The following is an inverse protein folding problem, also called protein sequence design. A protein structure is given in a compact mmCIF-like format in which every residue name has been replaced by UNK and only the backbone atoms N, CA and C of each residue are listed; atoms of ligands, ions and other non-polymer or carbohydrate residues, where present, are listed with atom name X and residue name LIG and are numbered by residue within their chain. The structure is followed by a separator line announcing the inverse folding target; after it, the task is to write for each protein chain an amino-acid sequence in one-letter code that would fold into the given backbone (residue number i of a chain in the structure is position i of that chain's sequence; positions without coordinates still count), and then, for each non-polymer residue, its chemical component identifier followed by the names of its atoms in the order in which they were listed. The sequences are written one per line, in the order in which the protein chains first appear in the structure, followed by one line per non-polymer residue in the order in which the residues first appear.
data_IF_984737466109
#
_entry.id   IF_984737466109
#
_cell.length_a   1.000
_cell.length_b   1.000
_cell.length_c   1.000
_cell.angle_alpha   90.00
_cell.angle_beta   90.00
_cell.angle_gamma   90.00
#
_symmetry.space_group_name_H-M   'P 1'
#
loop_
_entity.id
_entity.type
_entity.pdbx_description
1 polymer ?
#
# COMPACT_ATOMS: atom_id res chain seq x y z
N UNK A 1 23.11 -0.37 -10.47
CA UNK A 1 23.69 -0.19 -9.31
C UNK A 1 23.18 -0.24 -7.86
N UNK A 2 22.47 0.98 -7.56
CA UNK A 2 21.64 1.10 -6.57
C UNK A 2 20.42 0.54 -6.16
N UNK A 3 19.25 0.58 -7.55
CA UNK A 3 18.49 -0.09 -7.53
C UNK A 3 18.27 -1.65 -7.49
N UNK A 4 19.56 -2.14 -8.17
CA UNK A 4 19.70 -3.93 -7.83
C UNK A 4 19.78 -4.23 -6.58
N UNK A 5 20.60 -3.01 -5.90
CA UNK A 5 20.82 -3.36 -4.45
C UNK A 5 19.46 -3.45 -3.82
N UNK A 6 18.67 -2.46 -4.16
CA UNK A 6 17.28 -2.44 -3.52
C UNK A 6 16.80 -4.25 -3.82
N UNK A 7 16.89 -4.65 -4.89
CA UNK A 7 16.38 -5.63 -5.49
C UNK A 7 16.82 -6.60 -4.48
N UNK A 8 17.98 -6.70 -4.04
CA UNK A 8 19.05 -8.10 -3.33
C UNK A 8 18.83 -8.15 -2.46
N UNK A 9 18.38 -6.27 -1.49
CA UNK A 9 17.79 -6.47 -0.52
C UNK A 9 16.34 -7.35 0.30
N UNK A 10 15.39 -7.43 -0.80
CA UNK A 10 13.68 -7.62 -1.00
C UNK A 10 13.20 -6.72 -1.13
N UNK A 11 13.57 -5.07 -1.45
CA UNK A 11 12.95 -4.10 -0.97
C UNK A 11 12.62 -3.49 -2.47
N UNK A 12 11.44 -4.20 -2.58
CA UNK A 12 11.55 -4.37 -4.47
C UNK A 12 9.98 -3.00 -4.39
N UNK A 13 9.37 -2.74 -3.33
CA UNK A 13 8.33 -1.67 -3.48
C UNK A 13 9.04 -0.36 -3.58
N UNK A 14 10.52 -0.36 -2.68
CA UNK A 14 11.44 0.83 -2.92
C UNK A 14 11.74 1.18 -4.44
N UNK A 15 12.41 -0.09 -4.85
CA UNK A 15 13.26 -0.54 -6.12
C UNK A 15 12.21 0.04 -7.58
N UNK A 16 10.83 -0.36 -7.34
CA UNK A 16 9.76 0.12 -8.36
C UNK A 16 9.67 1.54 -8.49
N UNK A 17 9.98 2.31 -7.05
CA UNK A 17 9.52 3.70 -7.11
C UNK A 17 10.74 4.68 -7.40
N UNK A 18 11.94 4.35 -7.60
CA UNK A 18 13.10 4.36 -8.36
C UNK A 18 13.19 4.32 -9.58
N UNK A 19 12.46 3.06 -10.45
CA UNK A 19 12.54 2.57 -11.20
C UNK A 19 11.83 3.24 -12.05
N UNK A 20 10.29 3.25 -11.52
CA UNK A 20 9.18 4.58 -12.06
C UNK A 20 9.78 6.22 -12.39
N UNK A 21 10.87 6.24 -11.32
CA UNK A 21 11.47 7.81 -11.64
C UNK A 21 12.46 8.21 -12.60
N UNK A 22 13.15 6.86 -13.11
CA UNK A 22 14.14 7.25 -14.03
C UNK A 22 13.62 6.73 -14.98
N UNK A 23 12.43 5.59 -15.44
CA UNK A 23 11.87 5.57 -16.51
C UNK A 23 11.39 6.86 -17.26
N UNK A 24 10.73 7.55 -16.11
CA UNK A 24 9.77 9.16 -16.73
C UNK A 24 11.20 10.17 -16.72
N UNK A 25 12.00 9.74 -16.25
CA UNK A 25 13.27 10.70 -16.79
C UNK A 25 13.84 10.89 -17.78
N UNK A 26 14.49 9.68 -18.14
CA UNK A 26 14.92 9.11 -19.26
C UNK A 26 13.77 9.22 -20.71
N UNK A 27 12.77 8.88 -20.30
CA UNK A 27 11.37 9.33 -21.36
C UNK A 27 11.39 11.13 -21.88
N UNK A 28 11.63 11.61 -20.62
CA UNK A 28 11.89 13.09 -21.05
C UNK A 28 13.15 13.53 -20.85
N UNK A 29 14.44 12.70 -21.52
CA UNK A 29 15.78 13.28 -22.13
C UNK A 29 15.39 12.94 -23.25
N UNK A 30 14.63 11.76 -23.73
CA UNK A 30 14.78 11.18 -25.22
C UNK A 30 16.02 10.11 -25.29
N UNK A 31 16.50 9.81 -23.98
CA UNK A 31 17.47 9.10 -24.24
C UNK A 31 17.50 7.66 -23.05
N UNK A 32 18.13 6.58 -23.60
CA UNK A 32 18.43 5.64 -22.53
C UNK A 32 18.95 5.50 -21.03
N UNK A 33 20.56 7.22 -21.40
CA UNK A 33 21.51 7.19 -20.96
C UNK A 33 21.50 8.76 -20.49
N UNK A 34 21.27 8.87 -18.90
CA UNK A 34 21.47 10.38 -18.56
C UNK A 34 23.01 10.47 -17.90
N UNK A 35 23.72 11.51 -18.21
CA UNK A 35 25.06 11.62 -17.60
C UNK A 35 24.77 12.65 -16.03
N UNK A 36 25.29 12.31 -15.00
CA UNK A 36 24.77 13.39 -13.82
C UNK A 36 25.25 15.05 -13.98
N UNK A 37 26.25 14.85 -14.98
CA UNK A 37 26.48 16.41 -15.45
C UNK A 37 25.59 17.29 -16.34
N UNK A 38 24.65 16.44 -17.03
CA UNK A 38 23.62 16.87 -17.63
C UNK A 38 22.54 17.13 -17.34
N UNK A 39 22.48 17.28 -15.55
CA UNK A 39 21.52 17.04 -14.69
C UNK A 39 21.65 18.32 -14.20
N UNK A 40 21.10 19.26 -15.09
CA UNK A 40 20.84 21.02 -14.13
C UNK A 40 20.10 21.74 -13.92
N UNK A 41 20.00 22.67 -12.38
CA UNK A 41 18.74 23.09 -12.19
C UNK A 41 17.74 23.43 -13.22
N UNK A 42 17.93 24.17 -14.39
CA UNK A 42 17.48 23.87 -15.61
C UNK A 42 16.77 23.14 -16.53
N UNK A 43 17.19 21.54 -16.40
CA UNK A 43 16.86 20.75 -16.63
C UNK A 43 15.54 20.10 -15.86
N UNK A 44 16.37 20.16 -14.26
CA UNK A 44 14.84 19.39 -13.30
C UNK A 44 13.85 20.43 -13.49
N UNK A 45 14.19 21.74 -14.07
CA UNK A 45 13.16 22.68 -13.80
C UNK A 45 11.89 22.13 -14.82
N UNK A 46 12.59 22.27 -16.29
CA UNK A 46 11.86 21.58 -17.24
C UNK A 46 11.50 20.22 -17.14
N UNK A 47 11.52 19.81 -16.55
CA UNK A 47 10.97 17.98 -16.28
C UNK A 47 10.43 18.15 -15.38
N UNK A 48 10.24 19.08 -14.39
CA UNK A 48 9.10 19.62 -13.80
C UNK A 48 7.53 20.08 -14.04
N UNK A 49 8.14 21.05 -15.19
CA UNK A 49 6.83 21.02 -15.96
C UNK A 49 6.73 19.94 -16.79
N UNK A 50 7.11 19.16 -17.54
CA UNK A 50 6.92 18.03 -18.26
C UNK A 50 5.75 17.27 -17.35
N UNK A 51 6.01 17.00 -16.49
CA UNK A 51 5.64 16.38 -15.33
C UNK A 51 4.20 16.79 -15.23
N UNK A 52 3.54 17.83 -15.00
CA UNK A 52 2.58 18.71 -14.92
C UNK A 52 1.97 18.36 -16.04
N UNK A 53 2.44 18.81 -17.06
CA UNK A 53 1.43 19.13 -18.53
C UNK A 53 0.96 17.39 -18.60
N UNK A 54 1.72 16.35 -18.23
CA UNK A 54 1.50 15.40 -18.49
C UNK A 54 0.25 14.99 -17.38
N UNK A 55 0.00 15.80 -16.59
CA UNK A 55 -1.47 15.57 -15.96
C UNK A 55 -0.88 15.14 -14.67
N UNK A 56 0.17 14.72 -13.99
CA UNK A 56 0.72 14.29 -12.63
C UNK A 56 0.43 15.22 -11.82
N UNK A 57 -0.27 14.47 -10.75
CA UNK A 57 -0.55 14.94 -9.35
C UNK A 57 0.43 15.66 -8.86
N UNK A 58 0.88 16.57 -7.70
CA UNK A 58 1.57 17.24 -7.05
C UNK A 58 2.64 15.77 -6.24
N UNK A 59 2.04 15.37 -5.49
CA UNK A 59 2.63 14.16 -4.78
C UNK A 59 3.15 13.40 -6.10
N UNK A 60 3.23 13.00 -7.12
CA UNK A 60 3.86 12.11 -7.57
C UNK A 60 5.16 12.70 -8.36
N UNK A 61 4.86 14.22 -8.66
CA UNK A 61 6.22 14.86 -9.24
C UNK A 61 6.73 15.00 -8.28
N UNK A 62 6.34 15.08 -6.82
CA UNK A 62 7.33 15.30 -5.95
C UNK A 62 8.39 13.91 -5.22
N UNK A 63 7.70 13.06 -5.45
CA UNK A 63 7.92 11.77 -5.65
C UNK A 63 9.34 11.80 -6.40
N UNK A 64 8.89 11.58 -7.58
CA UNK A 64 9.96 11.41 -8.84
C UNK A 64 11.54 12.18 -8.33
N UNK A 65 11.00 13.70 -8.37
CA UNK A 65 12.04 14.56 -7.54
C UNK A 65 12.93 13.98 -6.64
N UNK A 66 12.07 13.34 -5.26
CA UNK A 66 12.35 13.17 -4.73
C UNK A 66 13.72 12.29 -4.88
N UNK A 67 13.30 11.32 -5.61
CA UNK A 67 13.98 10.19 -6.05
C UNK A 67 15.49 10.44 -6.92
N UNK A 68 15.11 11.08 -8.24
CA UNK A 68 16.54 11.96 -8.52
C UNK A 68 17.13 12.58 -7.59
N UNK A 69 16.52 13.44 -6.57
CA UNK A 69 17.85 13.28 -5.75
C UNK A 69 18.32 12.99 -4.91
N UNK A 70 17.79 11.91 -4.73
CA UNK A 70 18.41 10.28 -3.68
C UNK A 70 19.50 9.53 -4.80
N UNK A 71 19.02 9.80 -6.12
CA UNK A 71 20.13 9.04 -7.09
C UNK A 71 21.30 10.13 -7.19
N UNK A 72 21.12 11.56 -7.36
CA UNK A 72 22.44 12.41 -7.57
C UNK A 72 23.01 12.27 -6.19
N UNK A 73 22.41 12.56 -5.57
CA UNK A 73 23.42 12.54 -4.11
C UNK A 73 24.16 11.37 -3.26
N UNK A 74 23.87 10.50 -4.10
CA UNK A 74 24.72 8.79 -3.80
C UNK A 74 25.61 8.84 -5.07
N UNK A 75 25.27 9.60 -6.46
CA UNK A 75 26.30 9.76 -7.28
C UNK A 75 27.62 11.03 -7.08
N UNK A 76 27.21 12.33 -5.67
CA UNK A 76 27.93 12.82 -5.52
C UNK A 76 29.17 12.11 -4.56
N UNK A 77 28.04 11.50 -3.38
CA UNK A 77 28.86 10.50 -2.28
C UNK A 77 29.94 9.38 -2.62
N UNK A 78 29.58 9.38 -4.39
CA UNK A 78 30.75 7.99 -4.62
C UNK A 78 31.80 8.61 -6.30
N UNK A 79 32.03 10.20 -6.02
CA UNK A 79 32.74 11.06 -6.76
C UNK A 79 32.19 10.34 -8.41
N UNK A 80 30.71 10.38 -8.38
CA UNK A 80 30.48 9.99 -9.58
C UNK A 80 29.59 10.99 -10.57
N UNK A 81 29.18 11.92 -9.55
CA UNK A 81 28.61 13.38 -9.83
C UNK A 81 29.22 14.60 -9.34
N UNK A 82 29.40 15.59 -9.67
CA UNK A 82 29.72 16.83 -9.22
C UNK A 82 28.63 17.27 -8.13
N UNK A 83 29.70 18.15 -7.32
CA UNK A 83 28.40 18.72 -6.28
C UNK A 83 28.18 19.46 -6.73
N UNK A 84 26.87 20.00 -6.55
CA UNK A 84 26.02 21.19 -7.39
C UNK A 84 25.29 21.72 -6.14
N UNK A 85 25.48 23.00 -5.46
CA UNK A 85 24.68 23.72 -4.55
C UNK A 85 23.02 23.99 -4.88
N UNK A 86 22.37 23.24 -4.06
CA UNK A 86 20.57 23.62 -4.36
C UNK A 86 20.54 23.16 -5.30
N UNK A 87 21.22 22.39 -6.79
CA UNK A 87 20.24 21.87 -7.64
C UNK A 87 18.82 21.36 -7.51
N UNK A 88 18.47 21.25 -6.54
CA UNK A 88 17.12 20.91 -6.22
C UNK A 88 16.05 21.67 -5.69
N UNK A 89 16.87 23.07 -5.36
CA UNK A 89 15.98 23.78 -4.73
C UNK A 89 14.48 24.40 -5.82
N UNK A 90 14.85 24.91 -6.47
CA UNK A 90 13.23 25.36 -7.57
C UNK A 90 12.46 23.99 -7.89
N UNK A 91 12.28 22.89 -7.72
CA UNK A 91 11.68 21.87 -7.97
C UNK A 91 10.47 21.83 -6.97
N UNK A 92 9.13 21.09 -6.70
CA UNK A 92 8.92 20.54 -5.88
C UNK A 92 8.94 19.32 -5.65
N UNK A 93 9.05 19.27 -3.94
CA UNK A 93 9.99 17.77 -3.57
C UNK A 93 8.87 18.07 -2.38
N UNK A 94 7.94 18.56 -2.02
CA UNK A 94 6.83 19.01 -0.47
C UNK A 94 5.67 17.90 -0.73
N UNK A 95 5.24 17.76 0.25
CA UNK A 95 4.25 16.66 0.38
C UNK A 95 2.55 17.63 0.32
N UNK A 96 1.52 17.21 -1.00
CA UNK A 96 0.51 17.96 -0.99
C UNK A 96 -0.26 17.61 -0.15
N UNK A 97 -0.79 18.08 1.26
CA UNK A 97 -1.77 17.29 1.81
C UNK A 97 -3.40 17.35 1.61
N UNK A 98 -3.41 15.66 1.12
CA UNK A 98 -5.43 15.66 0.67
C UNK A 98 -5.59 15.21 2.00
N UNK A 99 -7.00 16.14 2.30
CA UNK A 99 -7.89 15.21 3.27
C UNK A 99 -7.73 13.95 3.06
N UNK A 100 -7.75 12.80 3.70
CA UNK A 100 -7.63 11.39 3.90
C UNK A 100 -9.55 11.45 4.31
N UNK A 101 -10.28 11.06 3.26
CA UNK A 101 -11.61 10.49 3.56
C UNK A 101 -11.62 9.45 3.98
N UNK A 102 -12.39 9.51 5.08
CA UNK A 102 -13.15 8.35 6.08
C UNK A 102 -14.12 8.14 5.14
N UNK A 103 -14.85 6.89 5.26
CA UNK A 103 -16.45 6.83 4.79
C UNK A 103 -17.43 7.42 6.14
N UNK A 104 -18.29 7.79 5.14
CA UNK A 104 -19.77 8.21 6.22
C UNK A 104 -20.04 6.61 7.61
N UNK A 105 -20.14 6.89 8.25
CA UNK A 105 -20.64 5.75 8.89
C UNK A 105 -22.00 5.15 8.45
N UNK A 106 -22.62 5.80 7.31
CA UNK A 106 -24.24 4.72 7.18
C UNK A 106 -23.15 3.80 5.76
N UNK A 107 -22.39 4.61 5.17
CA UNK A 107 -21.64 3.87 4.08
C UNK A 107 -20.97 2.74 4.61
N UNK A 108 -19.94 3.13 5.68
CA UNK A 108 -19.02 2.05 6.25
C UNK A 108 -19.97 1.02 6.92
N UNK A 109 -20.79 1.01 7.35
CA UNK A 109 -22.00 0.32 7.86
C UNK A 109 -22.58 -1.01 6.84
N UNK A 110 -22.70 -0.13 5.97
CA UNK A 110 -23.37 -0.84 4.00
C UNK A 110 -22.39 -1.59 3.29
N UNK A 111 -20.87 -1.11 3.12
CA UNK A 111 -19.52 -1.51 2.74
C UNK A 111 -19.59 -2.88 3.55
N UNK A 112 -19.66 -2.68 5.18
CA UNK A 112 -19.43 -3.95 5.52
C UNK A 112 -20.27 -5.28 6.32
N UNK A 113 -21.61 -4.79 6.21
CA UNK A 113 -22.87 -5.71 6.82
C UNK A 113 -23.94 -5.72 5.61
N UNK A 114 -24.20 -5.43 4.74
CA UNK A 114 -25.23 -5.45 3.83
C UNK A 114 -25.31 -6.08 2.88
N UNK A 115 -25.76 -6.85 2.79
CA UNK A 115 -25.48 -8.01 1.46
C UNK A 115 -25.83 -8.13 0.05
N UNK A 116 -24.63 -7.93 -0.26
CA UNK A 116 -24.11 -7.31 -2.28
C UNK A 116 -24.74 -8.50 -3.03
N UNK A 117 -25.68 -9.26 -2.21
CA UNK A 117 -26.45 -10.31 -3.25
C UNK A 117 -25.94 -11.27 -4.32
N UNK A 118 -24.35 -10.91 -4.18
CA UNK A 118 -23.57 -11.72 -4.91
C UNK A 118 -22.24 -12.80 -4.07
N UNK A 119 -22.32 -13.81 -4.13
CA UNK A 119 -21.45 -14.88 -3.59
C UNK A 119 -19.72 -14.28 -3.53
N UNK A 120 -19.47 -13.55 -5.13
CA UNK A 120 -18.28 -12.96 -5.49
C UNK A 120 -17.94 -12.02 -4.13
N UNK A 121 -18.72 -11.09 -4.43
CA UNK A 121 -18.88 -9.96 -3.37
C UNK A 121 -18.97 -9.94 -1.93
N UNK A 122 -19.20 -11.10 -1.49
CA UNK A 122 -19.37 -11.79 -0.34
C UNK A 122 -17.96 -12.09 0.77
N UNK A 123 -16.93 -12.73 -0.68
CA UNK A 123 -16.02 -12.86 0.26
C UNK A 123 -14.80 -11.55 0.32
N UNK A 124 -15.17 -10.51 -0.67
CA UNK A 124 -14.48 -9.36 -0.51
C UNK A 124 -14.75 -8.34 0.85
N UNK A 125 -15.96 -8.15 1.03
CA UNK A 125 -16.96 -7.46 1.74
C UNK A 125 -15.83 -8.49 3.35
N UNK A 126 -16.29 -9.95 3.40
CA UNK A 126 -15.80 -10.69 4.33
C UNK A 126 -14.23 -10.36 5.30
N UNK A 127 -13.42 -10.02 3.71
CA UNK A 127 -12.27 -9.82 4.10
C UNK A 127 -11.91 -7.90 4.79
N UNK A 128 -13.11 -7.18 4.11
CA UNK A 128 -12.97 -5.52 4.20
C UNK A 128 -13.78 -5.46 5.57
N UNK A 129 -14.42 -6.52 6.34
CA UNK A 129 -15.10 -6.45 7.64
C UNK A 129 -13.99 -6.93 8.73
N UNK A 130 -13.12 -7.87 8.04
CA UNK A 130 -12.11 -8.00 9.01
C UNK A 130 -10.99 -7.57 8.85
N UNK A 131 -10.37 -6.34 8.37
CA UNK A 131 -9.71 -5.20 8.15
C UNK A 131 -10.17 -4.56 9.17
N UNK A 132 -11.10 -3.69 9.16
CA UNK A 132 -11.32 -3.35 9.86
C UNK A 132 -12.10 -3.76 11.52
N UNK A 133 -12.64 -4.46 11.45
CA UNK A 133 -12.58 -5.37 13.41
C UNK A 133 -11.23 -5.56 13.92
N UNK A 134 -10.29 -6.01 12.78
CA UNK A 134 -9.10 -6.16 13.37
C UNK A 134 -8.12 -4.66 13.45
N UNK A 135 -8.81 -3.17 14.08
CA UNK A 135 -7.88 -2.38 14.52
C UNK A 135 -7.78 -1.47 12.94
N UNK A 136 -8.35 -1.48 11.99
CA UNK A 136 -7.88 -1.29 10.82
C UNK A 136 -6.50 -2.09 10.17
N UNK A 137 -6.41 -3.14 10.20
CA UNK A 137 -5.00 -4.23 10.04
C UNK A 137 -5.26 -3.44 8.21
N UNK A 138 -3.95 -3.07 7.95
CA UNK A 138 -3.38 -3.26 6.55
C UNK A 138 -3.82 -4.46 5.58
N UNK A 139 -4.28 -4.09 4.52
CA UNK A 139 -4.23 -5.18 3.46
C UNK A 139 -2.95 -6.02 3.00
N UNK A 140 -1.60 -5.66 3.55
CA UNK A 140 -0.51 -6.22 3.50
C UNK A 140 -0.70 -7.05 4.54
N UNK A 141 -0.90 -6.47 6.03
CA UNK A 141 -0.77 -7.48 6.68
C UNK A 141 -1.40 -8.34 6.74
N UNK A 142 -2.82 -8.15 6.69
CA UNK A 142 -3.90 -9.12 6.65
C UNK A 142 -3.28 -10.09 5.21
N UNK A 143 -3.10 -10.00 4.49
CA UNK A 143 -2.52 -11.06 3.18
C UNK A 143 -1.38 -11.99 3.95
N UNK A 144 -0.52 -10.95 4.46
CA UNK A 144 0.20 -12.16 5.22
C UNK A 144 0.03 -12.91 6.28
N UNK A 145 -0.97 -13.07 7.09
CA UNK A 145 -1.45 -13.06 8.37
C UNK A 145 -1.17 -14.73 8.19
N UNK A 146 -0.32 -15.73 8.79
CA UNK A 146 -0.07 -17.18 9.03
C UNK A 146 -1.06 -17.59 9.86
N UNK A 147 -1.46 -19.17 9.36
CA UNK A 147 -2.39 -20.32 10.34
C UNK A 147 -1.68 -19.84 11.65
N UNK A 148 -0.57 -19.90 12.00
CA UNK A 148 0.20 -19.83 13.41
C UNK A 148 -0.07 -18.70 13.70
N UNK A 149 -0.23 -17.45 13.23
CA UNK A 149 -0.29 -16.28 13.77
C UNK A 149 -1.82 -16.15 15.12
N UNK A 150 -2.72 -16.89 14.86
CA UNK A 150 -4.07 -16.99 15.67
C UNK A 150 -3.79 -17.98 16.68
N UNK A 151 -4.14 -17.53 17.71
CA UNK A 151 -3.91 -18.72 18.82
C UNK A 151 -4.62 -18.41 20.02
N UNK A 152 -6.07 -19.20 20.09
CA UNK A 152 -7.18 -19.58 20.35
C UNK A 152 -8.14 -17.97 19.46
N UNK A 153 -8.05 -16.71 20.81
CA UNK A 153 -8.96 -15.40 19.76
C UNK A 153 -8.06 -14.37 20.10
N UNK A 154 -6.36 -14.58 20.03
CA UNK A 154 -5.86 -13.52 19.77
C UNK A 154 -4.69 -13.69 18.18
N UNK A 155 -4.72 -12.79 17.41
CA UNK A 155 -3.77 -12.79 16.37
C UNK A 155 -2.33 -12.26 16.84
N UNK A 156 -1.77 -12.68 16.71
CA UNK A 156 0.03 -12.11 16.85
C UNK A 156 0.71 -11.74 15.59
N UNK A 157 1.12 -10.69 15.15
CA UNK A 157 1.82 -10.98 13.67
C UNK A 157 2.76 -9.32 14.29
N UNK A 158 3.73 -9.83 13.32
CA UNK A 158 4.73 -8.41 12.93
C UNK A 158 4.04 -7.65 11.57
N UNK A 159 4.08 -6.02 12.29
CA UNK A 159 3.57 -5.38 10.60
C UNK A 159 5.14 -5.40 9.81
N UNK A 160 4.58 -5.47 8.20
CA UNK A 160 5.00 -6.21 7.49
C UNK A 160 6.03 -4.61 6.97
N UNK A 161 5.17 -3.51 7.36
CA UNK A 161 6.28 -2.48 7.13
C UNK A 161 7.43 -1.75 7.96
N UNK A 162 6.99 -2.27 9.13
CA UNK A 162 7.52 -1.36 10.13
C UNK A 162 8.42 -2.43 11.04
N UNK A 163 7.85 -3.77 10.86
CA UNK A 163 8.36 -4.93 11.94
C UNK A 163 7.62 -4.95 13.35
N UNK A 164 6.89 -3.90 13.94
CA UNK A 164 6.27 -3.72 15.06
C UNK A 164 5.54 -4.75 15.54
N UNK A 165 5.60 -5.32 16.63
CA UNK A 165 5.29 -6.26 17.21
C UNK A 165 3.60 -6.31 17.73
N UNK A 166 2.55 -7.19 16.99
CA UNK A 166 0.82 -6.79 17.18
C UNK A 166 0.42 -7.68 17.57
N UNK A 167 -0.79 -7.71 18.69
CA UNK A 167 -2.15 -8.75 18.96
C UNK A 167 -3.33 -7.69 18.56
N UNK A 168 -3.95 -8.67 18.34
CA UNK A 168 -5.23 -8.27 18.38
C UNK A 168 -6.35 -9.18 18.91
N UNK A 169 -7.06 -9.19 19.19
CA UNK A 169 -8.41 -10.14 19.62
C UNK A 169 -9.48 -10.06 18.62
N UNK A 170 -9.39 -11.31 18.50
CA UNK A 170 -10.83 -11.78 17.76
C UNK A 170 -12.24 -11.73 18.14
N UNK A 171 -13.13 -11.09 17.94
CA UNK A 171 -14.23 -10.85 18.18
C UNK A 171 -15.05 -12.20 17.82
N UNK A 172 -16.07 -12.67 18.54
CA UNK A 172 -16.73 -13.79 17.97
C UNK A 172 -17.48 -14.16 16.48
N UNK A 173 -18.08 -12.44 16.29
CA UNK A 173 -18.61 -12.05 14.67
C UNK A 173 -17.09 -12.48 13.58
N UNK A 174 -16.12 -11.81 13.92
CA UNK A 174 -14.88 -12.24 13.50
C UNK A 174 -14.70 -13.24 12.80
N UNK A 175 -14.67 -14.65 14.21
CA UNK A 175 -13.97 -15.88 14.50
C UNK A 175 -15.26 -16.56 13.02
N UNK A 176 -16.48 -16.34 13.20
CA UNK A 176 -17.68 -16.87 12.15
C UNK A 176 -17.42 -16.01 10.78
N UNK A 177 -16.97 -14.93 10.48
CA UNK A 177 -16.43 -14.81 9.23
C UNK A 177 -15.26 -15.65 8.88
N UNK A 178 -14.22 -15.50 9.78
CA UNK A 178 -12.91 -16.68 9.27
C UNK A 178 -13.09 -17.85 9.08
N UNK A 179 -14.21 -18.65 9.78
CA UNK A 179 -14.67 -19.77 9.73
C UNK A 179 -15.41 -20.14 8.21
N UNK A 180 -16.36 -18.92 7.96
CA UNK A 180 -16.86 -19.15 6.69
C UNK A 180 -15.90 -18.85 5.59
N UNK A 181 -15.23 -18.16 5.03
CA UNK A 181 -14.33 -17.70 4.29
C UNK A 181 -13.28 -19.15 4.02
N UNK A 182 -13.00 -19.60 4.86
CA UNK A 182 -11.92 -20.77 5.26
C UNK A 182 -13.15 -21.84 4.46
N UNK A 183 -14.18 -22.39 5.05
CA UNK A 183 -15.09 -23.39 4.54
C UNK A 183 -15.37 -22.96 2.97
N UNK A 184 -15.90 -22.11 2.67
CA UNK A 184 -16.55 -22.08 1.20
C UNK A 184 -15.51 -22.31 0.25
N UNK A 185 -14.24 -22.12 0.33
CA UNK A 185 -13.35 -22.36 -0.78
C UNK A 185 -12.38 -23.81 -0.14
N UNK A 186 -12.68 -24.78 -1.20
CA UNK A 186 -11.75 -25.85 -0.62
C UNK A 186 -10.20 -25.56 -0.74
N UNK A 187 -9.64 -24.52 -1.95
CA UNK A 187 -8.21 -24.16 -1.90
C UNK A 187 -7.70 -23.48 -1.06
N UNK A 188 -8.80 -22.76 0.10
CA UNK A 188 -8.06 -22.46 1.17
C UNK A 188 -7.24 -23.19 1.97
N UNK A 189 -7.96 -24.54 2.08
CA UNK A 189 -7.12 -25.81 3.05
C UNK A 189 -5.87 -26.07 2.54
N UNK A 190 -5.68 -26.06 1.25
CA UNK A 190 -4.65 -26.44 0.58
C UNK A 190 -3.36 -25.29 0.50
N UNK A 191 -3.77 -23.84 0.92
CA UNK A 191 -2.90 -23.10 1.27
C UNK A 191 -2.10 -23.27 2.96
N UNK A 192 -0.80 -23.84 2.55
CA UNK A 192 -0.38 -24.37 3.98
C UNK A 192 -0.15 -23.57 4.96
N UNK A 193 0.19 -22.15 4.71
CA UNK A 193 0.97 -21.08 5.48
C UNK A 193 0.10 -20.07 5.96
N UNK A 194 -0.61 -19.54 4.52
CA UNK A 194 -1.77 -18.49 5.03
C UNK A 194 -3.29 -18.35 5.53
N UNK A 195 -3.50 -17.73 6.60
CA UNK A 195 -4.95 -18.10 7.21
C UNK A 195 -6.07 -17.32 6.21
N UNK A 196 -5.58 -16.74 5.12
CA UNK A 196 -7.12 -16.29 4.38
C UNK A 196 -6.70 -17.10 3.13
N UNK A 197 -5.63 -17.12 2.67
CA UNK A 197 -5.35 -17.67 1.01
C UNK A 197 -5.35 -16.79 0.41
N UNK A 198 -5.29 -15.68 0.76
CA UNK A 198 -4.70 -14.18 -0.35
C UNK A 198 -3.65 -14.67 -1.18
N UNK A 199 -2.76 -14.80 -0.95
CA UNK A 199 -1.08 -14.92 -1.37
C UNK A 199 -1.38 -16.74 -1.40
N UNK A 200 -0.60 -17.36 -2.33
CA UNK A 200 -0.88 -18.67 -2.56
C UNK A 200 0.45 -19.46 -2.54
N UNK A 201 1.52 -18.64 -2.61
CA UNK A 201 3.00 -18.83 -2.15
C UNK A 201 3.48 -19.01 -1.16
N UNK A 202 4.86 -20.15 -0.88
CA UNK A 202 5.08 -20.30 0.92
C UNK A 202 5.80 -19.26 1.02
N UNK A 203 5.36 -19.19 2.65
CA UNK A 203 5.82 -17.96 3.37
C UNK A 203 6.97 -17.12 3.25
N UNK A 204 8.20 -18.36 3.06
CA UNK A 204 9.36 -18.28 3.30
C UNK A 204 10.18 -17.45 1.61
N UNK A 205 8.39 -17.28 0.66
CA UNK A 205 9.05 -16.67 -0.67
C UNK A 205 9.35 -15.04 -0.45
N UNK A 206 10.71 -14.18 -0.36
CA UNK A 206 10.87 -13.24 -0.21
C UNK A 206 11.24 -12.32 -1.84
N UNK A 207 10.76 -13.24 -2.78
CA UNK A 207 11.82 -13.13 -4.11
C UNK A 207 10.45 -12.13 -4.85
N UNK A 208 11.14 -11.75 -5.85
CA UNK A 208 10.43 -10.87 -6.99
C UNK A 208 8.90 -11.05 -7.09
N UNK A 209 8.81 -12.53 -7.45
CA UNK A 209 7.30 -13.31 -7.59
C UNK A 209 6.48 -12.71 -6.73
N UNK A 210 7.09 -13.14 -5.03
CA UNK A 210 5.97 -13.15 -4.47
C UNK A 210 5.69 -11.61 -4.14
N UNK A 211 6.56 -10.64 -3.90
CA UNK A 211 6.26 -8.79 -4.19
C UNK A 211 5.12 -8.85 -5.46
N UNK A 212 5.29 -9.23 -6.72
CA UNK A 212 4.26 -9.39 -7.72
C UNK A 212 2.41 -10.12 -7.69
N UNK A 213 3.02 -11.20 -6.65
CA UNK A 213 1.98 -12.09 -6.46
C UNK A 213 1.16 -10.77 -5.51
N UNK A 214 1.39 -10.43 -4.33
CA UNK A 214 1.18 -8.99 -3.59
C UNK A 214 0.70 -8.59 -4.03
N UNK A 215 1.15 -7.36 -5.07
CA UNK A 215 1.14 -6.25 -5.86
C UNK A 215 -0.60 -6.86 -6.37
N UNK A 216 -0.71 -7.83 -7.23
CA UNK A 216 -1.63 -8.56 -7.80
C UNK A 216 -2.84 -8.43 -6.92
N UNK A 217 -2.87 -9.54 -6.03
CA UNK A 217 -3.48 -9.55 -4.76
C UNK A 217 -4.19 -8.07 -4.51
N UNK A 218 -3.34 -7.21 -4.28
CA UNK A 218 -3.74 -5.70 -3.68
C UNK A 218 -4.48 -5.13 -5.16
N UNK A 219 -4.30 -5.11 -6.32
CA UNK A 219 -5.00 -4.30 -7.10
C UNK A 219 -6.34 -5.23 -7.41
N UNK A 220 -6.07 -6.52 -7.36
CA UNK A 220 -7.92 -7.55 -7.46
C UNK A 220 -8.64 -6.84 -6.52
N UNK A 221 -8.08 -6.85 -5.11
CA UNK A 221 -9.13 -6.72 -3.98
C UNK A 221 -9.65 -5.39 -3.75
N UNK A 222 -8.59 -4.24 -4.43
CA UNK A 222 -8.97 -3.21 -4.79
C UNK A 222 -10.18 -2.86 -5.74
N UNK A 223 -9.97 -3.42 -6.83
CA UNK A 223 -11.05 -3.81 -8.13
C UNK A 223 -12.51 -4.34 -7.45
N UNK A 224 -12.18 -5.44 -6.92
CA UNK A 224 -13.58 -5.95 -6.31
C UNK A 224 -14.16 -4.88 -5.29
N UNK A 225 -13.73 -4.08 -4.27
CA UNK A 225 -13.97 -3.05 -3.40
C UNK A 225 -14.94 -2.23 -4.63
N UNK A 226 -14.31 -1.99 -5.35
CA UNK A 226 -15.07 -0.95 -6.61
C UNK A 226 -16.61 -1.45 -6.85
N UNK A 227 -16.24 -2.56 -6.93
CA UNK A 227 -17.46 -3.35 -7.78
C UNK A 227 -18.95 -3.41 -6.15
N UNK A 228 -18.13 -3.93 -5.31
CA UNK A 228 -18.65 -4.00 -3.96
C UNK A 228 -19.50 -2.53 -3.87
N UNK A 229 -18.62 -1.15 -3.78
CA UNK A 229 -19.22 -0.30 -3.48
C UNK A 229 -20.37 0.19 -4.86
N UNK A 230 -20.29 -0.48 -6.08
CA UNK A 230 -20.93 0.01 -6.60
C UNK A 230 -22.39 -0.93 -6.86
N UNK A 231 -22.31 -1.66 -6.10
CA UNK A 231 -23.41 -3.17 -5.98
C UNK A 231 -24.04 -3.06 -4.61
N UNK A 232 -23.49 -1.84 -3.80
CA UNK A 232 -23.80 -1.83 -2.75
C UNK A 232 -24.44 0.09 -2.91
N UNK A 233 -24.53 1.12 -4.06
CA UNK A 233 -24.77 1.94 -4.61
C UNK A 233 -24.03 2.83 -3.12
N UNK A 234 -22.81 2.67 -2.62
CA UNK A 234 -21.90 3.68 -2.27
C UNK A 234 -21.60 5.05 -2.86
N UNK A 235 -21.22 6.54 -2.80
CA UNK A 235 -21.20 7.32 -3.36
C UNK A 235 -19.71 7.74 -3.47
N UNK A 236 -19.08 7.31 -2.07
CA UNK A 236 -17.24 7.97 -1.56
C UNK A 236 -16.85 6.23 -2.64
N UNK A 237 -15.67 7.37 -2.61
CA UNK A 237 -14.64 6.03 -3.54
C UNK A 237 -13.62 5.44 -2.48
N UNK A 238 -14.11 3.91 -2.48
CA UNK A 238 -14.00 2.68 -1.56
C UNK A 238 -12.00 2.29 -1.77
N UNK A 239 -11.24 1.68 -0.97
CA UNK A 239 -10.05 1.06 -1.27
C UNK A 239 -10.17 0.60 -0.33
N UNK A 240 -8.69 -0.41 0.38
CA UNK A 240 -8.60 -1.32 1.24
C UNK A 240 -7.86 -0.17 2.11
N UNK A 241 -7.24 0.79 1.55
CA UNK A 241 -6.38 2.39 2.57
C UNK A 241 -8.19 3.35 2.97
N UNK A 242 -8.97 3.43 2.77
CA UNK A 242 -10.43 3.97 2.82
C UNK A 242 -10.58 3.33 4.24
N UNK A 243 -10.86 2.16 4.21
CA UNK A 243 -11.26 0.57 5.31
C UNK A 243 -10.22 1.08 6.75
N UNK A 244 -8.91 1.20 6.64
CA UNK A 244 -7.80 1.86 7.62
C UNK A 244 -8.45 3.23 8.22
N UNK A 245 -8.54 4.05 7.21
CA UNK A 245 -9.31 5.76 7.92
C UNK A 245 -10.47 5.37 8.44
N UNK A 246 -11.05 5.10 7.70
CA UNK A 246 -12.58 4.47 8.29
C UNK A 246 -12.83 4.19 9.73
N UNK A 247 -12.02 3.53 10.15
CA UNK A 247 -11.46 3.04 11.43
C UNK A 247 -10.70 3.93 12.37
N UNK A 248 -9.97 4.58 11.93
CA UNK A 248 -9.03 5.47 12.64
C UNK A 248 -10.01 6.79 12.95
N UNK A 249 -10.87 7.04 12.12
CA UNK A 249 -11.69 8.06 12.31
C UNK A 249 -13.18 7.75 13.35
N UNK A 250 -13.61 6.16 13.07
CA UNK A 250 -14.54 6.12 13.92
C UNK A 250 -14.21 5.68 14.88
N UNK A 251 -12.66 5.07 15.42
CA UNK A 251 -12.15 5.49 17.00
C UNK A 251 -11.82 6.44 17.69
N UNK A 252 -11.34 7.40 16.62
CA UNK A 252 -11.78 8.97 17.35
C UNK A 252 -12.94 9.19 17.64
N UNK A 253 -14.22 9.23 16.76
CA UNK A 253 -15.22 9.95 17.23
C UNK A 253 -16.10 8.70 18.63
N UNK A 254 -15.18 7.80 18.71
CA UNK A 254 -16.16 6.97 19.49
C UNK A 254 -14.75 7.38 20.99
N UNK A 255 -13.93 8.12 20.68
CA UNK A 255 -13.06 9.01 22.24
C UNK A 255 -11.78 8.08 22.41
N UNK A 256 -11.79 6.96 21.49
CA UNK A 256 -9.94 6.39 21.69
C UNK A 256 -9.09 7.33 21.17
N UNK A 257 -8.15 7.50 22.75
CA UNK A 257 -6.97 7.85 22.71
C UNK A 257 -6.17 8.00 21.20
N UNK A 258 -5.47 9.46 20.90
CA UNK A 258 -5.05 9.07 19.46
C UNK A 258 -3.97 8.23 19.84
N UNK A 259 -2.82 8.42 20.74
CA UNK A 259 -1.65 7.26 21.30
C UNK A 259 -2.42 6.02 20.97
N UNK A 260 -3.36 5.55 21.33
CA UNK A 260 -3.80 4.11 20.94
C UNK A 260 -3.95 3.81 19.49
N UNK A 261 -4.63 4.57 18.93
CA UNK A 261 -4.88 4.56 17.38
C UNK A 261 -3.74 5.03 16.93
N UNK A 262 -2.88 5.35 17.04
CA UNK A 262 -1.25 5.37 16.40
C UNK A 262 -0.61 4.42 16.58
N UNK A 263 -0.74 3.78 17.56
CA UNK A 263 -0.29 2.45 17.68
C UNK A 263 -0.76 1.15 17.35
N UNK A 264 -1.95 1.50 17.10
CA UNK A 264 -2.81 0.43 15.79
C UNK A 264 -2.85 0.73 15.11
N UNK A 265 -2.22 1.88 14.21
CA UNK A 265 -2.05 1.77 12.40
C UNK A 265 -0.65 1.93 12.70
#
# INVERSE_FOLDING_TARGET
MYIGRLRKEGRYSTAHVYENALFSFRGFCGTSTVSFGQITREHLRCYGQYLYERGLKPNTVSTYMRMLRSIYNRGVESGRAPYVHRLFHEVYTGVDVRQKKALPVTELHRLLYEDPKSDHLRRTQAIAALMFQFCGMSFADLAHLEKSSLDRNVIYYNRIKTKTPMSVEVLDTAKDMIYQLRNRQPSLRDCPDYLFGILSGDKKRKDEDAYREYQSALRKFNNQLRGLAKALHLTSPVTSYTIRHSWATTAKYRGVPIEMISESL
#
